data_IF_888406501950
#
_entry.id   IF_888406501950
#
_cell.length_a   1.000
_cell.length_b   1.000
_cell.length_c   1.000
_cell.angle_alpha   90.00
_cell.angle_beta   90.00
_cell.angle_gamma   90.00
#
_symmetry.space_group_name_H-M   'P 1'
#
loop_
_entity.id
_entity.type
_entity.pdbx_description
1 polymer ?
#
# COMPACT_ATOMS: atom_id res chain seq x y z
N UNK A 1 21.75 -4.94 -14.32
CA UNK A 1 21.07 -5.21 -16.02
C UNK A 1 22.21 -6.07 -16.96
N UNK A 2 21.57 -7.40 -17.21
CA UNK A 2 22.11 -7.83 -18.51
C UNK A 2 21.36 -7.61 -19.21
N UNK A 3 21.72 -7.36 -20.91
CA UNK A 3 21.34 -7.18 -21.94
C UNK A 3 20.51 -8.65 -22.22
N UNK A 4 18.60 -8.07 -22.09
CA UNK A 4 17.83 -9.01 -22.44
C UNK A 4 16.47 -9.31 -21.23
N UNK A 5 17.01 -8.79 -20.03
CA UNK A 5 15.84 -8.52 -18.85
C UNK A 5 14.59 -7.42 -19.35
N UNK A 6 13.77 -8.12 -19.93
CA UNK A 6 12.36 -7.02 -19.85
C UNK A 6 11.89 -7.01 -18.23
N UNK A 7 11.53 -5.94 -17.85
CA UNK A 7 10.93 -5.76 -16.94
C UNK A 7 9.61 -6.39 -16.49
N UNK A 8 8.94 -7.02 -15.93
CA UNK A 8 7.70 -7.21 -15.52
C UNK A 8 7.45 -7.32 -14.46
N UNK A 9 6.49 -6.23 -13.86
CA UNK A 9 6.26 -5.71 -12.98
C UNK A 9 5.35 -6.69 -11.77
N UNK A 10 4.65 -7.65 -12.76
CA UNK A 10 4.00 -8.50 -11.93
C UNK A 10 5.09 -10.07 -11.36
N UNK A 11 6.13 -10.19 -11.63
CA UNK A 11 7.10 -11.24 -11.15
C UNK A 11 6.93 -11.13 -9.47
N UNK A 12 6.60 -12.01 -9.10
CA UNK A 12 6.92 -11.89 -7.67
C UNK A 12 7.37 -13.62 -7.42
N UNK A 13 8.67 -13.39 -6.60
CA UNK A 13 9.60 -14.72 -6.64
C UNK A 13 9.98 -14.71 -4.94
N UNK A 14 9.48 -15.82 -4.11
CA UNK A 14 10.09 -15.89 -2.65
C UNK A 14 11.44 -15.43 -2.65
N UNK A 15 12.86 -16.19 -3.02
CA UNK A 15 13.88 -16.48 -3.21
C UNK A 15 15.17 -15.53 -4.12
N UNK A 16 14.81 -15.32 -5.37
CA UNK A 16 15.41 -15.06 -6.73
C UNK A 16 15.44 -13.50 -7.10
N UNK A 17 14.98 -12.69 -6.77
CA UNK A 17 14.39 -11.25 -7.21
C UNK A 17 14.66 -10.29 -5.68
N UNK A 18 14.70 -9.01 -6.57
CA UNK A 18 14.73 -7.78 -5.75
C UNK A 18 13.71 -7.23 -4.69
N UNK A 19 12.68 -8.19 -4.66
CA UNK A 19 11.54 -7.98 -3.85
C UNK A 19 11.38 -8.91 -3.19
N UNK A 20 11.03 -8.72 -1.72
CA UNK A 20 10.91 -10.14 -0.61
C UNK A 20 9.11 -10.35 -0.94
N UNK A 21 8.91 -11.11 -1.01
CA UNK A 21 7.23 -12.11 -0.78
C UNK A 21 6.27 -10.93 -1.50
N UNK A 22 6.64 -10.54 -2.78
CA UNK A 22 5.98 -9.30 -3.25
C UNK A 22 6.34 -9.03 -4.59
N UNK A 23 5.96 -8.24 -5.63
CA UNK A 23 6.53 -7.87 -6.47
C UNK A 23 6.50 -5.94 -6.55
N UNK A 24 7.09 -5.25 -7.35
CA UNK A 24 7.07 -3.72 -7.96
C UNK A 24 6.15 -3.42 -7.60
N UNK A 25 4.32 -4.05 -7.85
CA UNK A 25 3.31 -3.39 -7.46
C UNK A 25 3.30 -3.18 -5.81
N UNK A 26 3.65 -3.85 -4.87
CA UNK A 26 3.57 -4.02 -3.50
C UNK A 26 4.31 -2.97 -2.92
N UNK A 27 5.82 -2.94 -3.73
CA UNK A 27 7.61 -2.49 -3.17
C UNK A 27 7.27 -0.79 -3.18
N UNK A 28 6.56 -0.84 -4.60
CA UNK A 28 6.77 0.53 -4.96
C UNK A 28 6.40 1.87 -3.71
N UNK A 29 5.18 1.21 -3.18
CA UNK A 29 4.71 2.67 -1.93
C UNK A 29 5.74 2.62 -0.48
N UNK A 30 6.80 1.62 -0.69
CA UNK A 30 7.68 1.80 1.06
C UNK A 30 8.80 2.57 1.02
N UNK A 31 8.07 4.11 1.15
CA UNK A 31 8.59 5.05 0.98
C UNK A 31 7.96 6.48 2.54
N UNK A 32 7.34 5.17 3.65
CA UNK A 32 6.91 6.17 4.94
C UNK A 32 6.93 7.12 4.72
N UNK A 33 8.42 7.60 5.11
CA UNK A 33 9.19 8.63 5.70
C UNK A 33 9.23 10.22 4.57
N UNK A 34 8.96 10.00 3.37
CA UNK A 34 8.59 10.88 2.47
C UNK A 34 7.89 10.44 1.48
N UNK A 35 6.36 10.23 1.46
CA UNK A 35 5.32 10.33 0.56
C UNK A 35 5.32 11.20 -0.88
N UNK A 36 5.92 12.59 -0.08
CA UNK A 36 5.54 14.14 -0.76
C UNK A 36 6.86 13.59 -1.91
N UNK A 37 7.76 13.40 -1.40
CA UNK A 37 8.38 12.85 -2.48
C UNK A 37 8.65 12.07 -3.72
N UNK A 38 7.99 10.91 -2.84
CA UNK A 38 7.64 9.21 -4.30
C UNK A 38 6.64 9.45 -4.80
N UNK A 39 5.75 10.90 -4.46
CA UNK A 39 4.34 11.60 -5.58
C UNK A 39 5.07 12.51 -6.22
N UNK A 40 6.12 13.09 -5.67
CA UNK A 40 7.03 14.00 -6.76
C UNK A 40 7.55 13.56 -7.45
N UNK A 41 8.14 12.31 -7.60
CA UNK A 41 9.41 11.46 -8.26
C UNK A 41 8.31 10.42 -9.46
N UNK A 42 6.83 9.86 -8.93
CA UNK A 42 5.88 9.64 -9.63
C UNK A 42 5.39 10.75 -10.75
N UNK A 43 5.25 11.99 -10.82
CA UNK A 43 5.13 12.69 -11.38
C UNK A 43 6.15 13.93 -12.28
N UNK A 44 7.12 12.55 -11.99
CA UNK A 44 8.37 13.25 -12.81
C UNK A 44 9.15 14.21 -12.52
N UNK A 45 8.88 14.61 -11.13
CA UNK A 45 10.41 15.77 -10.67
C UNK A 45 11.60 14.99 -10.14
N UNK A 46 12.26 14.53 -10.69
CA UNK A 46 13.64 13.90 -10.18
C UNK A 46 14.72 14.65 -9.72
N UNK A 47 14.03 16.01 -9.18
CA UNK A 47 15.02 16.11 -8.51
C UNK A 47 16.11 15.93 -7.22
N UNK A 48 17.04 15.78 -7.33
CA UNK A 48 18.29 15.55 -5.87
C UNK A 48 17.95 16.28 -4.78
N UNK A 49 17.44 15.76 -3.68
CA UNK A 49 16.92 16.46 -2.40
C UNK A 49 18.08 16.66 -1.79
N UNK A 50 18.55 17.71 -1.45
CA UNK A 50 19.80 18.26 -0.64
C UNK A 50 19.30 18.82 0.50
N UNK A 51 17.86 19.22 1.21
CA UNK A 51 17.20 19.59 2.34
C UNK A 51 16.72 18.46 2.93
N UNK A 52 17.09 17.81 4.13
CA UNK A 52 16.05 17.19 4.97
C UNK A 52 15.23 17.84 6.30
N UNK A 53 15.50 19.35 6.22
CA UNK A 53 15.12 19.62 7.75
C UNK A 53 13.62 20.14 7.99
N UNK A 54 12.93 19.91 6.67
CA UNK A 54 11.29 19.84 6.84
C UNK A 54 10.84 18.69 5.61
N UNK A 55 9.52 18.29 5.92
CA UNK A 55 8.88 17.76 5.05
C UNK A 55 8.54 18.19 4.17
N UNK A 56 8.83 17.19 2.32
CA UNK A 56 9.06 17.96 1.08
C UNK A 56 7.52 18.27 0.78
N UNK A 57 7.37 19.28 0.12
CA UNK A 57 6.10 19.72 -0.79
C UNK A 57 5.72 18.69 -1.70
N UNK A 58 4.20 18.20 -1.44
CA UNK A 58 3.99 17.85 -2.66
C UNK A 58 3.11 18.69 -4.25
N UNK A 59 4.31 18.52 -5.05
CA UNK A 59 3.53 19.40 -6.30
C UNK A 59 2.31 18.84 -6.53
N UNK A 60 0.94 19.67 -7.56
CA UNK A 60 0.07 19.10 -8.21
C UNK A 60 0.12 17.73 -9.24
N UNK A 61 1.45 17.71 -9.95
CA UNK A 61 1.55 16.44 -10.51
C UNK A 61 1.98 15.65 -9.76
N UNK A 62 2.85 15.50 -9.18
CA UNK A 62 3.13 14.41 -8.13
C UNK A 62 1.85 13.89 -7.80
N UNK A 63 0.90 14.93 -7.19
CA UNK A 63 -0.47 14.52 -6.50
C UNK A 63 -1.20 13.71 -7.77
N UNK A 64 -1.20 14.29 -8.46
CA UNK A 64 -2.00 13.62 -9.64
C UNK A 64 -1.21 12.09 -10.01
N UNK A 65 -0.53 12.43 -10.22
CA UNK A 65 0.70 11.15 -10.75
C UNK A 65 0.22 10.22 -9.40
N UNK A 66 0.04 10.71 -8.18
CA UNK A 66 0.20 9.55 -7.12
C UNK A 66 -1.65 8.62 -6.72
N UNK A 67 -2.70 9.17 -7.37
CA UNK A 67 -3.51 9.26 -6.93
C UNK A 67 -3.80 7.98 -8.88
N UNK A 68 -3.48 8.70 -9.90
CA UNK A 68 -3.06 7.29 -11.01
C UNK A 68 -2.76 6.38 -10.88
N UNK A 69 -1.67 6.28 -9.89
CA UNK A 69 -0.85 4.91 -9.95
C UNK A 69 -1.59 3.93 -9.18
N UNK A 70 -2.10 4.32 -7.90
CA UNK A 70 -2.89 3.87 -6.81
C UNK A 70 -4.24 3.25 -7.17
N UNK A 71 -5.02 4.25 -8.60
CA UNK A 71 -5.95 3.51 -8.97
C UNK A 71 -5.22 2.80 -10.00
N UNK A 72 -4.21 2.84 -10.39
CA UNK A 72 -3.60 1.66 -11.45
C UNK A 72 -3.92 0.15 -10.51
N UNK A 73 -2.61 0.46 -9.48
CA UNK A 73 -2.66 -0.77 -8.13
C UNK A 73 -4.08 -1.42 -7.88
N UNK A 74 -5.30 -0.82 -7.76
CA UNK A 74 -6.53 -0.96 -7.28
C UNK A 74 -7.15 -1.85 -8.27
N UNK A 75 -6.91 -1.32 -9.47
CA UNK A 75 -7.35 -1.82 -10.84
C UNK A 75 -6.78 -2.69 -11.79
N UNK A 76 -5.60 -2.75 -11.29
CA UNK A 76 -4.80 -3.97 -12.41
C UNK A 76 -5.37 -5.80 -12.03
N UNK A 77 -4.87 -6.19 -13.30
CA UNK A 77 -5.26 -7.41 -13.20
C UNK A 77 -4.31 -8.29 -11.94
N UNK A 78 -5.09 -9.18 -10.46
CA UNK A 78 -4.99 -10.00 -9.89
C UNK A 78 -4.11 -10.94 -10.09
N UNK A 79 -4.42 -11.63 -11.61
CA UNK A 79 -3.84 -12.93 -12.35
C UNK A 79 -3.09 -12.83 -13.03
N UNK A 80 -2.42 -11.47 -13.45
CA UNK A 80 -1.63 -11.29 -14.58
C UNK A 80 -0.28 -12.35 -14.46
N UNK A 81 0.18 -12.59 -13.18
CA UNK A 81 1.64 -13.37 -13.19
C UNK A 81 0.58 -14.59 -11.76
N UNK A 82 0.51 -15.91 -12.09
CA UNK A 82 0.34 -17.07 -11.62
C UNK A 82 1.53 -17.91 -11.04
N UNK A 83 2.19 -17.28 -11.12
CA UNK A 83 3.63 -17.70 -10.10
C UNK A 83 4.09 -17.65 -8.91
N UNK A 84 2.91 -16.59 -8.40
CA UNK A 84 2.73 -15.42 -6.80
C UNK A 84 3.30 -16.60 -5.76
N UNK A 85 3.83 -15.79 -4.67
CA UNK A 85 4.27 -16.39 -3.34
C UNK A 85 3.25 -16.78 -2.72
N UNK A 86 2.93 -17.68 -2.12
CA UNK A 86 2.61 -18.45 -0.74
C UNK A 86 2.02 -17.11 0.28
N UNK A 87 2.79 -16.36 0.13
CA UNK A 87 2.33 -15.05 1.21
C UNK A 87 2.15 -13.98 0.09
N UNK A 88 1.21 -14.45 -0.21
CA UNK A 88 0.84 -13.22 -1.61
C UNK A 88 -0.92 -14.03 -1.64
N UNK A 89 -1.52 -13.00 -0.93
CA UNK A 89 -2.93 -13.74 -0.80
C UNK A 89 -4.16 -12.30 0.05
N UNK A 90 -5.22 -12.43 -0.73
CA UNK A 90 -6.17 -11.22 -0.63
C UNK A 90 -6.26 -10.07 -1.87
N UNK A 91 -6.22 -10.40 -2.59
CA UNK A 91 -5.73 -9.35 -3.95
C UNK A 91 -7.54 -8.53 -3.98
N UNK A 92 -7.01 -6.94 -3.88
CA UNK A 92 -7.64 -6.54 -4.43
C UNK A 92 -6.78 -5.68 -5.58
N UNK A 93 -7.20 -5.87 -6.93
CA UNK A 93 -6.08 -5.95 -8.34
C UNK A 93 -5.10 -6.20 -7.59
N UNK A 94 -3.94 -5.73 -7.50
CA UNK A 94 -2.21 -5.70 -7.49
C UNK A 94 -2.08 -5.65 -5.77
N UNK A 95 -2.90 -4.49 -5.03
CA UNK A 95 -2.96 -4.45 -3.67
C UNK A 95 -3.19 -6.24 -3.02
N UNK A 96 -2.37 -6.36 -1.47
CA UNK A 96 -2.53 -7.53 -1.26
C UNK A 96 -2.62 -7.21 0.24
N UNK A 97 -3.29 -8.21 0.71
CA UNK A 97 -4.23 -7.78 2.17
C UNK A 97 -3.32 -8.82 2.60
N UNK A 98 -3.15 -10.08 2.64
CA UNK A 98 -2.27 -11.21 3.51
C UNK A 98 -0.44 -10.97 3.70
N UNK A 99 -0.27 -9.99 3.35
CA UNK A 99 1.00 -9.48 3.33
C UNK A 99 1.14 -7.93 4.07
N UNK A 100 2.41 -7.76 4.91
CA UNK A 100 2.77 -6.11 5.48
C UNK A 100 3.07 -5.43 4.10
N UNK A 101 3.91 -5.57 3.30
CA UNK A 101 4.26 -4.53 2.49
C UNK A 101 3.13 -3.44 2.09
N UNK A 102 2.22 -3.99 1.96
CA UNK A 102 0.73 -3.24 1.25
C UNK A 102 -0.08 -2.83 2.39
N UNK A 103 0.04 -2.90 3.50
CA UNK A 103 -0.93 -2.72 4.62
C UNK A 103 -0.87 -1.01 4.76
N UNK A 104 -0.22 -0.04 4.70
CA UNK A 104 -0.29 0.96 4.94
C UNK A 104 -1.14 1.74 3.42
N UNK A 105 -1.05 0.87 2.64
CA UNK A 105 -1.35 1.30 0.84
C UNK A 105 -2.60 1.89 0.65
N UNK A 106 -3.68 1.47 1.45
CA UNK A 106 -4.64 2.15 1.44
C UNK A 106 -4.84 3.17 1.95
N UNK A 107 -4.31 3.62 3.05
CA UNK A 107 -4.39 4.79 3.51
C UNK A 107 -3.28 6.06 2.29
N UNK A 108 -2.90 5.87 1.72
CA UNK A 108 -2.19 6.56 1.25
C UNK A 108 -3.76 7.66 0.13
N UNK A 109 -4.35 6.98 -0.69
CA UNK A 109 -5.12 7.90 -0.88
C UNK A 109 -5.54 9.59 -0.07
N UNK A 110 -5.23 9.11 1.52
CA UNK A 110 -5.65 10.38 1.92
C UNK A 110 -4.50 11.45 1.65
N UNK A 111 -3.12 11.09 0.96
CA UNK A 111 -2.54 12.13 0.31
C UNK A 111 -2.79 12.95 -1.00
N UNK A 112 -3.87 12.02 -1.48
CA UNK A 112 -4.42 12.59 -2.67
C UNK A 112 -5.48 13.45 -2.97
N UNK A 113 -6.20 13.66 -4.05
CA UNK A 113 -7.77 14.67 -4.16
C UNK A 113 -9.01 13.44 -3.94
N UNK A 114 -8.35 12.49 -3.94
CA UNK A 114 -9.49 11.29 -3.45
C UNK A 114 -9.87 10.36 -2.06
N UNK A 115 -9.31 10.93 -0.88
CA UNK A 115 -9.07 10.62 0.24
C UNK A 115 -10.88 9.36 0.24
N UNK A 116 -11.30 9.85 0.15
CA UNK A 116 -12.49 8.57 0.41
C UNK A 116 -12.91 7.12 -0.15
N UNK A 117 -11.24 6.96 -1.34
CA UNK A 117 -11.02 5.58 -1.46
C UNK A 117 -10.37 5.24 -0.53
N UNK A 118 -10.03 5.92 0.22
CA UNK A 118 -9.23 5.05 1.35
C UNK A 118 -10.71 4.39 2.37
N UNK A 119 -11.40 4.92 2.32
CA UNK A 119 -12.32 4.29 3.15
C UNK A 119 -13.07 3.06 2.60
N UNK A 120 -13.36 3.29 1.39
CA UNK A 120 -13.94 2.25 0.16
C UNK A 120 -12.67 0.94 -0.37
N UNK A 121 -11.88 0.64 0.17
CA UNK A 121 -10.65 -0.15 -0.28
C UNK A 121 -10.43 -0.55 1.47
N UNK A 122 -10.27 0.32 2.56
CA UNK A 122 -10.21 -0.43 4.00
C UNK A 122 -11.50 -1.13 4.10
N UNK A 123 -12.98 -0.42 3.51
CA UNK A 123 -14.31 -1.29 3.69
C UNK A 123 -14.13 -2.23 3.22
N UNK A 124 -13.61 -2.60 2.27
CA UNK A 124 -13.74 -3.86 1.24
C UNK A 124 -12.37 -5.41 1.99
N UNK A 125 -11.75 -4.65 2.21
CA UNK A 125 -10.35 -5.88 3.05
C UNK A 125 -10.88 -6.08 4.01
N UNK A 126 -11.59 -5.01 4.79
CA UNK A 126 -12.12 -5.56 6.13
C UNK A 126 -13.34 -6.56 6.31
N UNK A 127 -14.02 -6.44 5.28
CA UNK A 127 -15.01 -7.26 5.03
C UNK A 127 -14.60 -8.32 4.09
N UNK A 128 -13.89 -8.55 3.22
CA UNK A 128 -13.64 -9.70 2.19
C UNK A 128 -12.86 -10.70 2.59
N UNK A 129 -11.76 -10.42 3.64
CA UNK A 129 -10.37 -10.55 4.16
C UNK A 129 -10.58 -11.04 5.77
N UNK A 130 -11.51 -10.76 6.19
CA UNK A 130 -11.21 -10.75 7.81
C UNK A 130 -12.75 -11.82 8.37
N UNK A 131 -12.96 -12.35 8.87
CA UNK A 131 -13.89 -13.72 9.38
C UNK A 131 -13.99 -13.97 10.96
N UNK A 132 -15.11 -14.15 11.57
CA UNK A 132 -14.89 -14.95 12.64
C UNK A 132 -15.40 -16.42 12.69
N UNK A 133 -14.23 -16.77 11.82
CA UNK A 133 -14.12 -18.05 11.90
C UNK A 133 -12.83 -19.01 11.70
N UNK A 134 -11.77 -19.95 12.08
CA UNK A 134 -10.55 -20.54 11.95
C UNK A 134 -9.89 -20.29 10.95
N UNK A 135 -10.49 -19.90 10.08
CA UNK A 135 -9.87 -19.79 8.69
C UNK A 135 -10.26 -18.25 8.16
N UNK A 136 -10.60 -17.44 9.10
CA UNK A 136 -10.90 -16.06 8.54
C UNK A 136 -9.71 -14.91 8.34
N UNK A 137 -8.69 -15.70 8.31
CA UNK A 137 -7.67 -14.76 7.76
C UNK A 137 -7.32 -14.89 6.71
N UNK A 138 -6.96 -13.96 5.56
CA UNK A 138 -6.63 -14.30 4.64
C UNK A 138 -4.96 -14.88 4.44
N UNK A 139 -3.78 -14.20 5.18
CA UNK A 139 -2.67 -14.62 5.24
C UNK A 139 -2.50 -15.02 6.71
N UNK A 140 -0.85 -14.86 6.87
CA UNK A 140 -0.54 -15.32 8.42
C UNK A 140 -0.98 -13.80 8.81
N UNK A 141 -1.32 -14.77 10.35
CA UNK A 141 -1.07 -13.24 11.50
C UNK A 141 0.21 -12.53 11.80
N UNK A 142 1.22 -13.32 12.04
CA UNK A 142 2.37 -12.40 11.60
C UNK A 142 2.18 -11.85 13.27
N UNK A 143 2.20 -12.68 14.19
CA UNK A 143 2.44 -12.16 15.71
C UNK A 143 1.75 -10.73 15.69
N UNK A 144 0.45 -10.76 16.06
CA UNK A 144 -0.77 -9.41 16.14
C UNK A 144 -0.67 -8.21 14.97
N UNK A 145 0.42 -8.52 13.76
CA UNK A 145 0.47 -7.42 12.82
C UNK A 145 -0.56 -7.49 11.87
N UNK A 146 -1.46 -8.64 11.38
CA UNK A 146 -3.03 -9.12 10.77
C UNK A 146 -4.06 -7.97 11.65
N UNK A 147 -4.39 -8.41 13.04
CA UNK A 147 -4.50 -8.45 13.99
C UNK A 147 -5.05 -6.92 14.36
N UNK A 148 -3.99 -6.31 14.73
CA UNK A 148 -3.40 -4.90 14.96
C UNK A 148 -3.76 -3.78 13.66
N UNK A 149 -3.80 -4.74 12.12
CA UNK A 149 -4.28 -3.72 11.35
C UNK A 149 -5.76 -3.68 11.52
N UNK A 150 -6.45 -4.65 11.66
CA UNK A 150 -7.74 -4.70 11.89
C UNK A 150 -8.60 -3.42 12.81
N UNK A 151 -7.73 -3.48 14.18
CA UNK A 151 -8.01 -3.16 15.34
C UNK A 151 -8.18 -1.41 14.91
N UNK A 152 -6.69 -1.46 14.07
CA UNK A 152 -6.72 0.25 13.93
C UNK A 152 -7.65 0.53 12.58
N UNK A 153 -7.62 -0.13 12.08
CA UNK A 153 -8.90 0.16 10.46
C UNK A 153 -10.43 0.29 11.84
N UNK A 154 -10.50 -0.36 12.31
CA UNK A 154 -11.84 -0.21 13.07
C UNK A 154 -12.25 0.68 13.96
N UNK A 155 -10.94 1.59 14.34
CA UNK A 155 -10.70 2.66 15.46
C UNK A 155 -11.01 3.67 14.60
N UNK A 156 -10.82 3.37 12.78
CA UNK A 156 -10.76 4.92 12.08
C UNK A 156 -9.47 5.44 11.89
N UNK A 157 -8.70 4.66 12.24
CA UNK A 157 -7.18 5.71 11.91
C UNK A 157 -5.76 4.30 11.50
N UNK A 158 -4.99 4.56 10.97
CA UNK A 158 -3.42 4.34 11.03
C UNK A 158 -2.57 4.77 11.11
N UNK A 159 -1.52 3.99 11.54
CA UNK A 159 -0.10 4.76 11.36
C UNK A 159 0.77 4.27 10.27
N UNK A 160 0.46 5.00 9.53
CA UNK A 160 1.16 4.70 7.98
C UNK A 160 2.52 5.07 8.33
N UNK A 161 2.98 5.98 9.33
CA UNK A 161 4.88 6.05 8.82
C UNK A 161 4.86 5.98 10.67
N UNK A 162 5.53 4.62 11.11
CA UNK A 162 6.33 4.33 12.20
C UNK A 162 7.56 5.45 12.92
N UNK A 163 7.34 6.25 14.18
CA UNK A 163 8.61 6.99 14.30
C UNK A 163 8.16 8.19 13.79
N UNK A 164 7.17 8.68 13.71
CA UNK A 164 6.85 10.16 13.51
C UNK A 164 6.06 10.56 14.11
N UNK A 165 5.70 11.95 14.54
CA UNK A 165 4.32 12.01 15.79
C UNK A 165 3.39 11.53 14.76
N UNK A 166 2.60 11.43 15.53
CA UNK A 166 1.19 10.42 15.46
C UNK A 166 0.17 11.79 14.96
N UNK A 167 0.04 11.27 13.01
CA UNK A 167 -0.80 11.92 12.68
C UNK A 167 -1.63 10.94 12.28
N UNK A 168 -2.60 11.01 12.82
CA UNK A 168 -4.02 10.12 12.51
C UNK A 168 -4.85 10.28 11.65
N UNK A 169 -4.56 9.64 10.40
CA UNK A 169 -4.97 9.82 9.04
C UNK A 169 -6.40 8.90 9.31
N UNK A 170 -7.56 9.79 8.72
CA UNK A 170 -8.65 9.41 8.90
C UNK A 170 -9.12 8.24 8.08
N UNK A 171 -8.85 7.41 8.46
CA UNK A 171 -10.02 5.46 7.95
C UNK A 171 -11.25 5.61 7.93
N UNK A 172 -12.42 6.01 8.74
CA UNK A 172 -13.72 6.44 8.55
C UNK A 172 -14.16 7.43 9.85
N UNK A 173 -14.98 8.39 8.74
CA UNK A 173 -15.91 9.28 9.84
C UNK A 173 -16.86 8.63 10.71
N UNK A 174 -17.18 7.76 10.93
CA UNK A 174 -18.48 7.37 11.84
C UNK A 174 -17.78 5.87 12.46
N UNK A 175 -17.59 6.24 13.81
CA UNK A 175 -17.79 4.98 14.34
C UNK A 175 -19.47 4.81 14.88
N UNK A 176 -19.76 3.40 13.98
CA UNK A 176 -21.36 3.58 14.41
C UNK A 176 -21.29 3.44 15.74
N UNK A 177 -22.10 4.18 17.09
CA UNK A 177 -22.23 3.85 17.80
C UNK A 177 -23.66 3.04 17.93
#
# INVERSE_FOLDING_TARGET
MVQGDHFWPYRAEHRGEDFTEGNAWQWTWFAPQNLNGLANIMGGDKQERTDYSAPEVMTAQGKAAFLANLDALFNADSKADTTQSHDMSGFIGQFVMGNEPDHHVPYLYNWTAEPWKTQEIVNQAMNDFYHPTHEGLIGNEDVGQMSAWYIMSALGFYQVTPGSQPTPLVARSSIKR
#
